data_IF_839475375102
#
_entry.id   IF_839475375102
#
_cell.length_a   1.000
_cell.length_b   1.000
_cell.length_c   1.000
_cell.angle_alpha   90.00
_cell.angle_beta   90.00
_cell.angle_gamma   90.00
#
_symmetry.space_group_name_H-M   'P 1'
#
loop_
_entity.id
_entity.type
_entity.pdbx_description
1 polymer ?
#
# COMPACT_ATOMS: atom_id res chain seq x y z
N UNK A 1 -17.57 -5.01 -29.46
CA UNK A 1 -16.97 -3.97 -29.38
C UNK A 1 -17.08 -3.66 -27.81
N UNK A 2 -15.79 -3.11 -27.19
CA UNK A 2 -15.79 -3.23 -26.05
C UNK A 2 -17.03 -2.03 -25.19
N UNK A 3 -17.95 -2.43 -24.24
CA UNK A 3 -19.15 -1.88 -23.58
C UNK A 3 -18.74 -0.76 -22.92
N UNK A 4 -18.84 0.36 -23.22
CA UNK A 4 -18.47 1.66 -22.81
C UNK A 4 -18.83 1.37 -21.00
N UNK A 5 -17.44 1.59 -20.42
CA UNK A 5 -17.49 1.43 -19.05
C UNK A 5 -18.43 2.45 -17.89
N UNK A 6 -19.18 2.44 -17.38
CA UNK A 6 -19.68 3.35 -16.85
C UNK A 6 -18.73 4.41 -15.58
N UNK A 7 -18.32 5.57 -15.83
CA UNK A 7 -17.27 6.22 -15.44
C UNK A 7 -17.38 6.00 -13.25
N UNK A 8 -16.45 4.60 -13.05
CA UNK A 8 -17.24 4.76 -11.51
C UNK A 8 -15.96 5.99 -10.41
N UNK A 9 -16.44 6.59 -9.47
CA UNK A 9 -15.88 7.42 -8.99
C UNK A 9 -15.09 6.40 -7.73
N UNK A 10 -13.56 7.00 -7.56
CA UNK A 10 -13.00 6.37 -7.14
C UNK A 10 -11.91 7.45 -6.65
N UNK A 11 -11.32 7.09 -5.40
CA UNK A 11 -10.17 7.99 -4.14
C UNK A 11 -8.81 7.04 -4.87
N UNK A 12 -7.68 8.07 -5.39
CA UNK A 12 -6.19 7.11 -5.61
C UNK A 12 -5.15 8.02 -4.65
N UNK A 13 -4.74 6.95 -4.13
CA UNK A 13 -3.93 7.09 -3.02
C UNK A 13 -2.18 6.89 -3.56
N UNK A 14 -1.21 7.06 -3.81
CA UNK A 14 -0.08 6.24 -4.19
C UNK A 14 0.52 6.44 -2.93
N UNK A 15 1.34 4.90 -2.73
CA UNK A 15 2.78 4.77 -1.70
C UNK A 15 3.70 4.23 -2.48
N UNK A 16 4.69 4.89 -1.32
CA UNK A 16 6.36 4.29 -1.63
C UNK A 16 7.05 3.96 -0.80
N UNK A 17 7.69 2.81 -0.94
CA UNK A 17 8.95 2.37 0.10
C UNK A 17 9.55 1.81 -0.83
N UNK A 18 10.70 2.02 -0.32
CA UNK A 18 12.51 1.68 -0.83
C UNK A 18 12.09 1.58 -2.17
N UNK A 19 12.09 0.57 -2.86
CA UNK A 19 11.65 0.34 -5.01
C UNK A 19 10.41 -0.10 -4.83
N UNK A 20 9.44 -0.06 -3.84
CA UNK A 20 7.75 -0.56 -3.77
C UNK A 20 7.15 0.33 -4.43
N UNK A 21 6.31 0.49 -5.29
CA UNK A 21 5.40 2.14 -5.52
C UNK A 21 3.83 1.18 -5.84
N UNK A 22 2.85 1.56 -4.70
CA UNK A 22 1.82 1.00 -4.80
C UNK A 22 0.56 1.99 -5.50
N UNK A 23 -0.23 1.99 -6.25
CA UNK A 23 -1.28 2.72 -6.78
C UNK A 23 -2.59 2.45 -6.00
N UNK A 24 -3.20 2.92 -5.26
CA UNK A 24 -4.38 2.12 -4.79
C UNK A 24 -5.77 2.99 -5.11
N UNK A 25 -6.90 2.65 -5.18
CA UNK A 25 -7.94 2.87 -5.95
C UNK A 25 -9.01 2.68 -4.67
N UNK A 26 -9.32 3.40 -4.10
CA UNK A 26 -10.89 3.65 -3.11
C UNK A 26 -11.83 3.60 -3.87
N UNK A 27 -12.86 2.67 -3.89
CA UNK A 27 -14.11 2.62 -4.87
C UNK A 27 -15.19 2.78 -3.81
N UNK A 28 -16.03 4.21 -4.11
CA UNK A 28 -17.07 4.38 -3.48
C UNK A 28 -18.01 3.35 -4.22
N UNK A 29 -18.78 2.57 -3.08
CA UNK A 29 -19.92 1.48 -3.76
C UNK A 29 -21.57 2.53 -3.67
N UNK A 30 -21.64 2.35 -5.03
CA UNK A 30 -23.37 2.32 -5.01
C UNK A 30 -24.16 1.27 -4.43
N UNK A 31 -25.74 1.22 -4.11
CA UNK A 31 -26.23 0.25 -3.81
C UNK A 31 -26.48 -0.91 -3.88
N UNK A 32 -25.96 -1.27 -5.41
CA UNK A 32 -25.32 -2.75 -5.72
C UNK A 32 -24.19 -3.06 -4.68
N UNK A 33 -23.45 -2.38 -3.99
CA UNK A 33 -21.91 -2.84 -3.11
C UNK A 33 -20.88 -3.55 -3.99
N UNK A 34 -20.92 -3.55 -5.23
CA UNK A 34 -20.25 -4.64 -6.18
C UNK A 34 -19.63 -3.85 -7.37
N UNK A 35 -18.36 -3.93 -7.78
CA UNK A 35 -17.91 -3.06 -8.93
C UNK A 35 -17.21 -4.33 -9.68
N UNK A 36 -17.29 -3.87 -10.66
CA UNK A 36 -16.75 -4.88 -11.83
C UNK A 36 -15.95 -4.13 -12.68
N UNK A 37 -14.47 -4.13 -11.70
CA UNK A 37 -13.64 -3.38 -12.44
C UNK A 37 -12.25 -4.25 -13.29
N UNK A 38 -11.96 -4.05 -14.29
CA UNK A 38 -10.94 -4.73 -15.11
C UNK A 38 -10.83 -6.18 -15.53
N UNK A 39 -12.39 -6.80 -15.48
CA UNK A 39 -12.43 -8.25 -15.61
C UNK A 39 -12.84 -9.22 -14.22
N UNK A 40 -13.17 -7.96 -12.83
CA UNK A 40 -12.68 -8.39 -11.55
C UNK A 40 -14.16 -7.84 -10.64
N UNK A 41 -14.90 -9.22 -9.94
CA UNK A 41 -16.10 -8.70 -9.77
C UNK A 41 -15.81 -8.28 -8.23
N UNK A 42 -15.52 -6.87 -7.32
CA UNK A 42 -14.91 -6.81 -6.41
C UNK A 42 -16.15 -6.49 -5.08
N UNK A 43 -15.75 -6.97 -4.19
CA UNK A 43 -17.44 -6.48 -3.28
C UNK A 43 -17.11 -5.41 -1.92
N UNK A 44 -17.58 -4.94 -1.60
CA UNK A 44 -17.47 -4.03 -0.49
C UNK A 44 -16.77 -4.70 0.47
N UNK A 45 -15.40 -4.31 1.04
CA UNK A 45 -14.47 -4.70 2.14
C UNK A 45 -13.50 -5.74 1.31
N UNK A 46 -13.73 -6.17 0.18
CA UNK A 46 -12.54 -7.10 -0.71
C UNK A 46 -11.38 -6.19 -0.99
N UNK A 47 -10.39 -6.87 -0.75
CA UNK A 47 -8.97 -6.18 -1.44
C UNK A 47 -8.58 -6.81 -2.50
N UNK A 48 -8.31 -6.34 -3.67
CA UNK A 48 -7.30 -7.00 -4.64
C UNK A 48 -5.73 -6.37 -5.04
N UNK A 49 -4.95 -6.89 -4.87
CA UNK A 49 -3.43 -6.23 -5.34
C UNK A 49 -3.29 -7.50 -6.74
N UNK A 50 -2.72 -6.63 -7.41
CA UNK A 50 -2.28 -7.30 -8.94
C UNK A 50 -2.90 -8.72 -9.53
N UNK A 51 -4.57 -8.11 -9.21
CA UNK A 51 -5.85 -9.37 -9.55
C UNK A 51 -5.46 -10.37 -8.77
N UNK A 52 -5.30 -10.43 -7.70
CA UNK A 52 -5.16 -11.70 -7.01
C UNK A 52 -6.42 -11.00 -5.38
N UNK A 53 -6.91 -11.80 -5.22
CA UNK A 53 -7.40 -11.73 -3.38
C UNK A 53 -5.93 -10.83 -2.93
N UNK A 54 -5.74 -10.13 -1.59
CA UNK A 54 -4.89 -10.02 -0.64
C UNK A 54 -4.36 -11.15 0.10
N UNK A 55 -5.51 -12.00 0.50
CA UNK A 55 -5.00 -13.40 0.94
C UNK A 55 -3.54 -13.85 0.71
N UNK A 56 -4.34 -14.00 -0.64
CA UNK A 56 -3.10 -15.20 -1.74
C UNK A 56 -1.85 -14.37 -1.63
N UNK A 57 -1.92 -13.11 -1.55
CA UNK A 57 -0.61 -12.41 -1.39
C UNK A 57 0.49 -12.36 -0.59
N UNK A 58 -0.61 -11.90 0.32
CA UNK A 58 0.31 -11.66 1.49
C UNK A 58 -0.74 -12.79 2.31
N UNK A 59 -0.06 -14.17 3.12
CA UNK A 59 -1.06 -15.18 3.76
C UNK A 59 -0.80 -14.81 5.16
N UNK A 60 0.14 -14.05 5.78
CA UNK A 60 0.86 -13.74 7.16
C UNK A 60 0.10 -12.71 7.95
N UNK A 61 -0.71 -13.75 9.29
CA UNK A 61 -1.77 -12.93 9.90
C UNK A 61 -1.10 -11.47 10.16
N UNK A 62 0.43 -11.28 10.47
CA UNK A 62 1.03 -10.38 10.82
C UNK A 62 1.16 -8.92 9.78
N UNK A 63 1.26 -9.33 8.28
CA UNK A 63 0.51 -8.89 7.04
C UNK A 63 -0.36 -8.52 7.10
N UNK A 64 -1.43 -8.80 7.05
CA UNK A 64 -2.97 -9.01 7.10
C UNK A 64 -3.07 -7.88 8.25
N UNK A 65 -2.77 -7.71 9.75
CA UNK A 65 -3.05 -6.58 10.47
C UNK A 65 -2.48 -5.30 10.30
N UNK A 66 -1.33 -5.23 9.35
CA UNK A 66 -0.62 -4.28 8.75
C UNK A 66 -1.72 -3.31 7.76
N UNK A 67 -1.74 -4.15 6.25
CA UNK A 67 -2.78 -3.10 5.65
C UNK A 67 -4.13 -2.83 5.81
N UNK A 68 -4.42 -3.59 6.70
CA UNK A 68 -6.37 -3.43 7.24
C UNK A 68 -5.96 -2.15 8.81
N UNK A 69 -4.54 -2.09 8.86
CA UNK A 69 -4.55 -1.04 10.21
C UNK A 69 -5.20 0.44 9.83
N UNK A 70 -4.79 1.13 8.52
CA UNK A 70 -5.19 2.80 8.54
C UNK A 70 -6.71 2.11 8.13
N UNK A 71 -7.64 1.20 7.65
CA UNK A 71 -8.87 0.97 7.58
C UNK A 71 -9.95 0.74 8.98
N UNK A 72 -9.38 -0.02 9.75
CA UNK A 72 -9.53 -0.33 11.32
C UNK A 72 -9.70 0.78 11.47
N UNK A 73 -8.54 1.87 11.98
CA UNK A 73 -8.84 3.02 12.97
C UNK A 73 -9.68 4.37 12.27
N UNK A 74 -10.03 4.17 11.16
CA UNK A 74 -10.94 4.93 10.61
C UNK A 74 -12.28 4.49 10.31
N UNK A 75 -12.36 2.92 11.00
CA UNK A 75 -14.08 2.57 11.16
C UNK A 75 -14.01 2.07 9.38
N UNK A 76 -13.58 2.25 8.64
CA UNK A 76 -13.89 1.91 7.25
C UNK A 76 -13.74 0.23 6.67
N UNK A 77 -13.39 -0.40 7.45
CA UNK A 77 -12.87 -1.97 6.47
C UNK A 77 -13.75 -2.18 5.62
N UNK A 78 -15.23 -2.40 5.74
CA UNK A 78 -16.07 -2.76 4.91
C UNK A 78 -16.87 -1.54 3.71
N UNK A 79 -16.67 -0.62 3.69
CA UNK A 79 -17.42 0.27 3.44
C UNK A 79 -16.62 0.66 1.57
N UNK A 80 -15.35 0.26 1.73
CA UNK A 80 -14.88 0.45 0.05
C UNK A 80 -14.46 -0.63 -0.63
N UNK A 81 -14.48 -0.80 -1.59
CA UNK A 81 -13.92 -2.57 -2.63
C UNK A 81 -12.46 -1.45 -2.94
N UNK A 82 -11.47 -2.45 -2.82
CA UNK A 82 -10.07 -1.63 -3.08
C UNK A 82 -9.59 -2.82 -4.43
N UNK A 83 -8.64 -1.80 -4.90
CA UNK A 83 -7.75 -2.33 -6.50
C UNK A 83 -6.02 -1.53 -5.92
N UNK A 84 -5.85 -2.72 -5.85
CA UNK A 84 -4.46 -2.21 -6.07
C UNK A 84 -3.41 -2.38 -6.83
N UNK A 85 -2.63 -1.54 -7.66
CA UNK A 85 -1.84 -2.48 -8.53
C UNK A 85 -0.13 -1.51 -7.84
N UNK A 86 0.51 -2.39 -7.45
CA UNK A 86 1.57 -2.56 -6.82
C UNK A 86 2.94 -3.37 -8.18
N UNK A 87 4.03 -2.41 -8.38
CA UNK A 87 5.73 -2.91 -8.66
C UNK A 87 6.43 -2.29 -8.00
N UNK A 88 7.77 -3.41 -8.15
CA UNK A 88 9.09 -2.92 -7.86
C UNK A 88 9.22 -3.72 -5.99
N UNK A 89 10.30 -3.81 -5.82
CA UNK A 89 10.66 -3.92 -4.22
C UNK A 89 10.78 -5.47 -3.78
N UNK A 90 10.37 -5.80 -2.66
CA UNK A 90 9.99 -7.11 -1.92
C UNK A 90 8.50 -7.12 -1.21
N UNK A 91 8.12 -8.27 -0.89
CA UNK A 91 6.92 -8.64 -0.41
C UNK A 91 6.58 -7.12 1.12
N UNK A 92 7.34 -7.23 1.78
CA UNK A 92 7.31 -6.12 3.01
C UNK A 92 7.30 -4.79 2.31
N UNK A 93 8.15 -4.34 1.37
CA UNK A 93 7.99 -3.09 0.89
C UNK A 93 7.23 -2.98 0.35
N UNK A 94 6.65 -4.00 -0.45
CA UNK A 94 4.99 -3.99 -1.13
C UNK A 94 4.17 -3.20 0.03
N UNK A 95 3.74 -4.48 1.02
CA UNK A 95 2.84 -4.53 2.23
C UNK A 95 2.98 -2.87 3.01
N UNK A 96 4.48 -2.05 3.28
CA UNK A 96 4.18 -0.98 3.39
C UNK A 96 3.79 0.32 2.55
N UNK A 97 4.11 0.24 1.20
CA UNK A 97 3.52 0.75 0.12
C UNK A 97 2.25 1.01 0.00
N UNK A 98 1.68 -0.15 0.06
CA UNK A 98 0.11 -0.62 0.22
C UNK A 98 -0.31 -0.02 1.65
N UNK A 99 0.09 -0.04 2.36
CA UNK A 99 -0.61 0.20 4.12
C UNK A 99 -0.72 2.60 3.65
N UNK A 100 0.56 2.71 2.93
CA UNK A 100 0.60 4.13 3.08
C UNK A 100 -0.42 4.92 2.18
N UNK A 101 -0.51 3.81 0.74
CA UNK A 101 -1.56 4.31 -0.11
C UNK A 101 -2.66 4.10 0.25
N UNK A 102 -3.34 3.43 0.99
CA UNK A 102 -4.86 3.23 1.66
C UNK A 102 -4.71 4.54 2.63
N UNK A 103 -3.97 4.74 3.27
CA UNK A 103 -3.90 5.71 4.15
C UNK A 103 -4.44 6.97 3.88
N UNK A 104 -3.54 7.69 2.69
CA UNK A 104 -3.23 8.78 1.23
C UNK A 104 -4.77 8.24 0.65
N UNK A 105 -5.48 7.66 0.55
CA UNK A 105 -6.37 7.67 -0.24
C UNK A 105 -7.47 8.01 0.58
N UNK A 106 -7.82 7.53 2.09
CA UNK A 106 -8.77 7.65 3.00
C UNK A 106 -8.84 9.42 3.41
N UNK A 107 -7.23 10.12 3.60
CA UNK A 107 -7.48 10.96 3.59
C UNK A 107 -7.78 12.29 2.30
N UNK A 108 -8.09 11.33 1.07
CA UNK A 108 -8.74 12.49 0.23
C UNK A 108 -10.10 12.20 0.22
N UNK A 109 -10.89 11.16 0.76
CA UNK A 109 -11.64 10.96 0.63
C UNK A 109 -12.88 11.81 2.04
N UNK A 110 -12.11 11.95 3.16
CA UNK A 110 -12.00 12.93 4.02
C UNK A 110 -10.71 13.24 5.01
N UNK A 111 -10.93 14.60 5.22
CA UNK A 111 -9.63 15.45 5.79
C UNK A 111 -9.81 15.46 7.40
N UNK A 112 -11.02 14.92 7.75
CA UNK A 112 -10.99 14.85 9.64
C UNK A 112 -10.01 13.28 9.52
N UNK A 113 -9.63 12.31 8.78
CA UNK A 113 -8.82 11.59 9.10
C UNK A 113 -7.84 11.62 8.83
N UNK A 114 -7.05 12.73 8.79
CA UNK A 114 -6.11 13.44 9.28
C UNK A 114 -5.53 13.17 10.54
N UNK A 115 -6.63 13.85 11.69
CA UNK A 115 -6.06 13.66 12.88
C UNK A 115 -6.01 12.58 13.56
N UNK A 116 -6.63 11.36 12.74
CA UNK A 116 -6.48 9.74 13.27
C UNK A 116 -5.52 9.27 12.70
N UNK A 117 -4.85 9.65 11.38
CA UNK A 117 -3.89 8.88 10.39
C UNK A 117 -2.96 9.31 10.85
N UNK A 118 -2.50 10.59 11.28
CA UNK A 118 -1.03 11.64 11.35
C UNK A 118 -0.46 10.89 12.88
N UNK A 119 -1.20 10.93 14.36
CA UNK A 119 -0.65 10.32 15.31
C UNK A 119 0.02 9.16 15.01
N UNK A 120 -0.55 8.12 14.39
CA UNK A 120 -0.23 6.99 13.85
C UNK A 120 0.96 6.32 13.05
N UNK A 121 1.04 7.36 12.51
CA UNK A 121 2.60 7.52 11.59
C UNK A 121 2.04 6.95 10.40
N UNK A 122 0.93 6.76 9.98
CA UNK A 122 0.57 6.11 8.70
C UNK A 122 0.91 6.77 7.42
N UNK A 123 0.79 8.60 7.46
CA UNK A 123 0.63 9.47 6.22
C UNK A 123 2.44 10.05 6.06
N UNK A 124 3.31 9.87 6.87
CA UNK A 124 4.80 9.76 6.78
C UNK A 124 5.14 8.50 6.41
N UNK A 125 5.96 8.96 4.68
CA UNK A 125 6.71 8.33 4.05
C UNK A 125 7.94 7.43 4.65
N UNK A 126 7.70 6.12 4.90
CA UNK A 126 9.44 5.71 5.80
C UNK A 126 10.42 5.85 4.29
N UNK A 127 11.27 7.18 4.79
CA UNK A 127 12.40 7.41 3.84
C UNK A 127 14.00 6.41 3.84
N UNK A 128 14.23 5.73 4.86
CA UNK A 128 15.35 4.77 4.92
C UNK A 128 15.42 3.60 3.41
N UNK A 129 16.08 4.05 3.02
CA UNK A 129 16.79 3.41 1.52
C UNK A 129 18.04 2.71 2.13
N UNK A 130 18.42 1.24 1.01
CA UNK A 130 19.71 0.74 1.55
C UNK A 130 20.87 1.62 0.97
N UNK A 131 21.41 1.83 1.91
CA UNK A 131 23.10 2.67 1.31
C UNK A 131 23.80 2.00 0.73
N UNK A 132 24.27 3.03 -0.53
CA UNK A 132 24.86 2.32 -1.74
C UNK A 132 26.45 1.72 -1.07
N UNK A 133 27.41 0.82 -1.67
CA UNK A 133 28.51 0.30 -1.21
C UNK A 133 29.48 1.46 -1.68
N UNK A 134 30.45 2.08 -0.73
CA UNK A 134 31.39 2.75 -0.94
C UNK A 134 32.53 2.18 -1.44
N UNK A 135 33.62 2.99 -2.37
CA UNK A 135 35.05 2.74 -2.59
C UNK A 135 35.65 2.48 -1.13
N UNK A 136 36.50 1.65 -0.92
CA UNK A 136 37.11 1.71 -0.18
C UNK A 136 36.78 0.38 1.50
N UNK A 137 35.43 0.47 1.26
CA UNK A 137 34.56 -0.83 2.13
C UNK A 137 34.97 -1.64 2.32
N UNK A 138 34.67 -2.43 3.32
CA UNK A 138 34.95 -4.19 3.18
C UNK A 138 34.32 -4.48 3.11
N UNK A 139 33.13 -4.54 1.85
CA UNK A 139 31.84 -5.43 0.84
C UNK A 139 30.89 -4.74 1.25
N UNK A 140 30.28 -4.12 2.22
CA UNK A 140 28.69 -3.44 3.00
C UNK A 140 29.71 -2.01 3.14
N UNK A 141 28.11 -1.20 3.13
CA UNK A 141 27.76 0.28 3.09
C UNK A 141 29.04 0.90 4.24
N UNK A 142 28.95 -0.03 5.78
CA UNK A 142 29.65 1.00 6.51
C UNK A 142 30.99 0.00 7.13
N UNK A 143 31.08 -1.57 6.29
CA UNK A 143 32.08 -2.42 6.81
C UNK A 143 33.23 -1.89 6.97
N UNK A 144 34.36 -1.10 7.93
CA UNK A 144 35.78 -0.84 7.25
C UNK A 144 36.50 -2.74 7.12
N UNK A 145 37.24 -2.14 6.32
CA UNK A 145 38.20 -3.50 6.03
C UNK A 145 39.64 -3.65 7.40
N UNK A 146 39.66 -4.71 7.95
CA UNK A 146 40.56 -4.82 8.98
C UNK A 146 42.23 -4.10 8.57
N UNK A 147 42.67 -3.17 9.40
CA UNK A 147 43.88 -3.17 9.16
C UNK A 147 44.98 -3.53 9.95
N UNK A 148 45.97 -4.04 9.91
CA UNK A 148 46.43 -4.75 10.81
C UNK A 148 47.72 -3.39 11.25
N UNK A 149 47.36 -3.12 12.67
CA UNK A 149 47.94 -2.09 13.32
C UNK A 149 49.80 -2.46 13.32
N UNK A 150 50.60 -2.19 12.97
CA UNK A 150 51.65 -2.26 13.02
C UNK A 150 52.72 -1.47 13.83
#
# INVERSE_FOLDING_TARGET
MPKKTKNLQYYEGIGRRKSAVARVRLYILGKDRVINTEGLKIKAGEIFVNKKPIGDYFPSLIEKNLYLMPLRITDNIDRFAISIKVNGGGKNGQLEAITHGIARALLLIDEANKKILKPTGLLTRDQRKKQRRKVGTGGKARRKKQSPKR
#
